data_IF_073455557871
#
_entry.id   IF_073455557871
#
_cell.length_a   1.000
_cell.length_b   1.000
_cell.length_c   1.000
_cell.angle_alpha   90.00
_cell.angle_beta   90.00
_cell.angle_gamma   90.00
#
_symmetry.space_group_name_H-M   'P 1'
#
loop_
_entity.id
_entity.type
_entity.pdbx_description
1 polymer ?
#
# COMPACT_ATOMS: atom_id res chain seq x y z
N UNK A 1 11.17 8.62 17.01
CA UNK A 1 12.06 8.09 15.83
C UNK A 1 13.32 8.67 15.78
N UNK A 2 14.11 7.90 15.39
CA UNK A 2 15.94 8.39 14.87
C UNK A 2 15.82 8.98 13.99
N UNK A 3 16.07 9.98 13.58
CA UNK A 3 16.26 10.96 12.14
C UNK A 3 17.74 9.92 10.99
N UNK A 4 18.46 9.23 11.96
CA UNK A 4 19.98 9.20 11.30
C UNK A 4 19.41 7.36 10.62
N UNK A 5 18.64 6.54 11.23
CA UNK A 5 18.08 5.43 10.50
C UNK A 5 17.03 5.08 10.00
N UNK A 6 16.97 5.49 8.36
CA UNK A 6 16.21 4.92 7.44
C UNK A 6 15.84 3.39 7.03
N UNK A 7 16.25 2.37 8.89
CA UNK A 7 16.19 1.25 8.53
C UNK A 7 14.56 1.19 8.75
N UNK A 8 14.17 0.64 8.14
CA UNK A 8 12.77 -0.07 8.51
C UNK A 8 12.94 -1.51 8.84
N UNK A 9 11.81 -2.07 9.82
CA UNK A 9 12.04 -3.28 10.01
C UNK A 9 10.95 -4.12 8.97
N UNK A 10 11.14 -5.30 8.26
CA UNK A 10 10.19 -6.14 7.31
C UNK A 10 10.01 -6.99 8.24
N UNK A 11 8.40 -6.82 8.57
CA UNK A 11 8.25 -8.38 9.81
C UNK A 11 7.78 -9.21 8.55
N UNK A 12 8.73 -10.60 8.59
CA UNK A 12 8.37 -11.60 7.75
C UNK A 12 7.99 -12.76 9.15
N UNK A 13 6.78 -13.58 7.98
CA UNK A 13 6.24 -14.73 8.66
C UNK A 13 6.73 -15.88 8.27
N UNK A 14 7.50 -16.99 8.90
CA UNK A 14 8.03 -18.04 8.14
C UNK A 14 6.74 -18.96 7.97
N UNK A 15 6.21 -19.19 7.23
CA UNK A 15 5.44 -20.15 6.30
C UNK A 15 5.80 -21.80 6.71
N UNK A 16 6.93 -22.30 6.52
CA UNK A 16 7.48 -23.52 6.05
C UNK A 16 9.14 -23.51 6.40
N UNK A 17 9.11 -24.57 6.61
CA UNK A 17 10.98 -24.72 7.07
C UNK A 17 11.63 -24.30 8.57
N UNK A 18 12.81 -23.98 8.23
CA UNK A 18 13.79 -23.39 9.06
C UNK A 18 13.98 -22.19 8.73
N UNK A 19 14.00 -20.60 9.13
CA UNK A 19 14.65 -19.91 8.84
C UNK A 19 16.26 -19.67 9.45
N UNK A 20 17.63 -19.08 8.96
CA UNK A 20 18.72 -19.27 9.80
C UNK A 20 18.92 -17.95 9.37
N UNK A 21 20.13 -17.54 9.92
CA UNK A 21 20.68 -16.12 9.88
C UNK A 21 21.91 -16.67 8.32
N UNK A 22 22.52 -15.78 8.53
CA UNK A 22 23.07 -15.38 7.11
C UNK A 22 23.17 -16.64 5.88
N UNK A 23 22.12 -17.42 6.08
CA UNK A 23 22.02 -17.82 4.88
C UNK A 23 21.18 -17.44 3.79
N UNK A 24 21.40 -17.55 2.64
CA UNK A 24 20.76 -16.66 1.13
C UNK A 24 19.63 -16.88 0.70
N UNK A 25 18.66 -16.22 1.06
CA UNK A 25 17.12 -16.33 0.26
C UNK A 25 16.81 -15.64 -0.54
N UNK A 26 15.88 -16.49 -1.83
CA UNK A 26 15.68 -15.62 -2.58
C UNK A 26 14.39 -15.20 -2.53
N UNK A 27 14.85 -13.46 -2.87
CA UNK A 27 13.60 -12.73 -2.79
C UNK A 27 12.84 -12.99 -4.37
N UNK A 28 11.96 -13.72 -4.42
CA UNK A 28 11.17 -14.41 -4.98
C UNK A 28 10.55 -12.75 -6.52
N UNK A 29 10.14 -11.74 -6.27
CA UNK A 29 9.40 -10.80 -6.99
C UNK A 29 11.17 -10.06 -7.42
N UNK A 30 12.24 -9.82 -6.91
CA UNK A 30 13.53 -9.36 -7.75
C UNK A 30 13.93 -10.47 -8.11
N UNK A 31 14.17 -11.79 -7.96
CA UNK A 31 15.14 -12.84 -8.56
C UNK A 31 16.02 -12.89 -8.06
N UNK A 32 16.41 -11.81 -6.87
CA UNK A 32 18.04 -11.83 -5.95
C UNK A 32 18.39 -12.70 -4.84
N UNK A 33 19.44 -13.65 -4.48
CA UNK A 33 19.82 -13.66 -3.24
C UNK A 33 19.98 -12.85 -2.34
N UNK A 34 19.88 -13.13 -0.81
CA UNK A 34 19.47 -11.76 -0.04
C UNK A 34 20.23 -12.53 1.16
N UNK A 35 20.99 -11.97 1.94
CA UNK A 35 21.28 -12.63 3.53
C UNK A 35 20.73 -11.52 4.31
N UNK A 36 20.80 -11.96 5.64
CA UNK A 36 19.88 -11.16 6.64
C UNK A 36 21.20 -11.74 7.75
N UNK A 37 22.24 -10.95 8.46
CA UNK A 37 23.12 -10.85 9.94
C UNK A 37 21.90 -10.34 11.06
N UNK A 38 21.37 -9.61 10.92
CA UNK A 38 20.92 -8.95 12.30
C UNK A 38 19.52 -9.04 12.26
N UNK A 39 18.77 -10.25 11.75
CA UNK A 39 17.16 -10.33 12.29
C UNK A 39 16.96 -10.59 13.32
N UNK A 40 15.94 -10.34 13.89
CA UNK A 40 15.51 -9.76 14.80
C UNK A 40 14.00 -10.35 15.12
N UNK A 41 14.23 -11.25 16.26
CA UNK A 41 13.18 -11.63 17.15
C UNK A 41 12.14 -10.90 17.67
N UNK A 42 11.04 -10.62 18.14
CA UNK A 42 10.34 -9.68 19.00
C UNK A 42 9.51 -10.55 19.97
N UNK A 43 10.39 -10.53 21.45
CA UNK A 43 10.11 -11.75 22.34
C UNK A 43 9.69 -10.53 23.63
N UNK A 44 8.23 -10.39 24.06
CA UNK A 44 8.05 -9.48 25.15
C UNK A 44 8.60 -8.05 24.53
N UNK A 45 9.37 -7.64 25.96
CA UNK A 45 10.16 -5.82 26.09
C UNK A 45 11.28 -5.88 25.29
N UNK A 46 11.87 -7.49 24.91
CA UNK A 46 13.42 -7.54 24.09
C UNK A 46 13.18 -7.46 22.55
N UNK A 47 14.24 -6.96 21.78
CA UNK A 47 14.37 -7.47 20.78
C UNK A 47 15.96 -7.55 20.67
N UNK A 48 15.65 -9.15 20.34
CA UNK A 48 17.26 -10.02 20.18
C UNK A 48 17.43 -10.30 18.55
N UNK A 49 18.77 -10.72 18.56
CA UNK A 49 18.70 -11.11 17.01
C UNK A 49 18.62 -12.55 17.40
N UNK A 50 18.13 -13.25 16.72
CA UNK A 50 17.88 -14.47 16.54
C UNK A 50 18.38 -15.22 15.08
N UNK A 51 18.87 -16.54 15.48
CA UNK A 51 19.76 -17.61 15.04
C UNK A 51 19.20 -18.23 13.91
N UNK A 52 17.91 -18.73 14.77
CA UNK A 52 16.78 -19.42 13.86
C UNK A 52 15.84 -19.57 14.29
N UNK A 53 14.81 -19.52 13.13
CA UNK A 53 13.34 -19.36 13.43
C UNK A 53 12.21 -19.75 12.80
N UNK A 54 11.04 -20.75 13.32
CA UNK A 54 10.40 -22.25 12.86
C UNK A 54 9.00 -21.47 12.19
N UNK A 55 8.12 -22.14 11.51
CA UNK A 55 6.76 -21.95 11.03
C UNK A 55 6.18 -21.72 11.70
N UNK A 56 5.49 -20.46 11.67
CA UNK A 56 4.72 -19.71 12.02
C UNK A 56 5.49 -18.51 13.89
N UNK A 57 6.76 -18.51 12.97
CA UNK A 57 7.19 -17.46 14.08
C UNK A 57 7.38 -16.02 13.02
N UNK A 58 7.61 -14.95 13.49
CA UNK A 58 7.65 -13.68 13.23
C UNK A 58 9.09 -13.19 13.35
N UNK A 59 9.65 -13.20 12.60
CA UNK A 59 11.22 -12.45 12.14
C UNK A 59 10.72 -10.77 11.47
N UNK A 60 11.99 -10.24 12.29
CA UNK A 60 11.68 -8.98 11.48
C UNK A 60 13.32 -8.69 10.64
N UNK A 61 13.21 -8.10 9.55
CA UNK A 61 14.72 -8.51 8.66
C UNK A 61 14.66 -6.67 8.82
N UNK A 62 16.02 -6.64 8.84
CA UNK A 62 16.64 -5.14 8.53
C UNK A 62 15.94 -4.60 7.35
N UNK A 63 15.90 -3.98 6.65
CA UNK A 63 14.76 -3.30 5.20
C UNK A 63 15.67 -2.14 4.77
N UNK A 64 16.18 -1.55 3.88
CA UNK A 64 16.58 -0.31 3.45
C UNK A 64 15.44 0.24 2.21
N UNK A 65 14.25 -0.27 2.30
CA UNK A 65 12.75 0.07 1.28
C UNK A 65 13.00 -1.09 0.14
N UNK A 66 14.08 -2.57 0.44
CA UNK A 66 13.56 -3.05 -0.58
C UNK A 66 12.46 -4.14 -0.64
N UNK A 67 11.48 -4.16 0.39
CA UNK A 67 10.75 -5.11 0.37
C UNK A 67 9.29 -4.30 0.06
N UNK A 68 8.16 -5.07 0.05
CA UNK A 68 7.04 -4.80 0.16
C UNK A 68 6.20 -5.66 0.98
N UNK A 69 4.77 -4.96 0.97
CA UNK A 69 3.99 -6.27 1.66
C UNK A 69 3.59 -7.39 0.58
N UNK A 70 3.49 -8.59 0.85
CA UNK A 70 3.38 -9.28 -0.15
C UNK A 70 4.60 -10.31 -0.79
N UNK A 71 5.65 -9.52 -0.23
CA UNK A 71 7.05 -10.20 -0.65
C UNK A 71 7.47 -11.88 0.06
N UNK A 72 7.41 -12.53 -1.15
CA UNK A 72 7.97 -13.76 -0.74
C UNK A 72 9.81 -14.06 -0.68
N UNK A 73 10.08 -14.81 0.43
CA UNK A 73 11.16 -15.22 0.51
C UNK A 73 11.25 -17.10 0.42
N UNK A 74 12.00 -17.07 -0.22
CA UNK A 74 12.57 -18.67 -0.41
C UNK A 74 13.74 -19.45 0.13
N UNK A 75 14.17 -20.57 -0.21
CA UNK A 75 15.17 -20.97 -0.03
C UNK A 75 15.99 -21.59 -1.74
N UNK A 76 14.93 -20.95 -2.87
CA UNK A 76 14.94 -20.95 -3.93
C UNK A 76 14.06 -21.04 -4.85
N UNK A 77 12.49 -21.88 -4.65
CA UNK A 77 11.74 -21.94 -5.14
C UNK A 77 11.10 -20.68 -6.02
N UNK A 78 10.18 -20.73 -7.13
CA UNK A 78 9.79 -19.56 -7.32
C UNK A 78 8.24 -19.53 -6.65
N UNK A 79 7.60 -19.12 -5.57
CA UNK A 79 6.46 -19.56 -5.10
C UNK A 79 5.97 -18.11 -4.70
N UNK A 80 4.74 -17.82 -4.87
CA UNK A 80 4.24 -16.49 -3.98
C UNK A 80 3.10 -16.93 -3.61
N UNK A 81 3.35 -16.22 -2.02
CA UNK A 81 1.75 -16.19 -1.32
C UNK A 81 0.80 -15.52 -1.97
N UNK A 82 -0.27 -15.60 -1.84
CA UNK A 82 -2.14 -15.00 -1.88
C UNK A 82 -2.62 -15.03 -0.85
N UNK A 83 -3.33 -13.86 -0.55
CA UNK A 83 -4.28 -13.50 0.28
C UNK A 83 -3.67 -12.48 1.44
N UNK A 84 -2.91 -11.35 0.77
CA UNK A 84 -2.94 -10.07 1.30
C UNK A 84 -3.15 -9.18 0.28
N UNK A 85 -4.35 -8.71 0.22
CA UNK A 85 -5.34 -7.81 -0.35
C UNK A 85 -5.33 -6.35 0.61
N UNK A 86 -4.82 -5.56 -0.81
CA UNK A 86 -4.90 -4.05 -0.03
C UNK A 86 -7.02 -3.98 0.00
N UNK A 87 -7.40 -3.69 1.43
CA UNK A 87 -8.30 -3.47 1.49
C UNK A 87 -9.13 -1.61 0.90
N UNK A 88 -10.36 -2.00 0.86
CA UNK A 88 -10.81 -0.41 -0.08
C UNK A 88 -10.52 0.65 1.87
N UNK A 89 -9.91 1.38 1.56
CA UNK A 89 -9.61 2.25 2.54
C UNK A 89 -11.04 2.92 3.71
N UNK A 90 -10.86 3.24 4.26
CA UNK A 90 -12.04 4.04 6.07
C UNK A 90 -12.03 5.37 5.52
N UNK A 91 -11.22 6.00 5.57
CA UNK A 91 -10.83 7.73 5.44
C UNK A 91 -10.24 8.03 4.23
N UNK A 92 -10.37 8.87 3.49
CA UNK A 92 -10.00 9.67 2.93
C UNK A 92 -9.60 11.11 2.87
N UNK A 93 -8.63 11.44 2.30
CA UNK A 93 -7.69 13.05 2.44
C UNK A 93 -7.22 13.31 0.91
N UNK A 94 -7.65 14.46 0.51
CA UNK A 94 -6.39 15.15 -0.86
C UNK A 94 -5.41 15.28 0.24
N UNK A 95 -3.89 14.93 -0.68
CA UNK A 95 -3.03 15.53 -0.17
C UNK A 95 -2.93 16.64 -1.24
N UNK A 96 -2.44 17.94 -0.30
CA UNK A 96 -1.66 19.24 -1.35
C UNK A 96 -0.21 19.81 -0.84
N UNK A 97 0.66 20.03 -1.99
CA UNK A 97 1.50 20.01 -1.61
C UNK A 97 1.40 21.86 -0.91
N UNK A 98 2.17 21.89 0.34
CA UNK A 98 2.51 23.04 0.82
C UNK A 98 3.75 23.66 0.55
N UNK A 99 4.88 23.30 -0.51
CA UNK A 99 5.88 24.07 -0.79
C UNK A 99 6.44 23.65 -1.98
N UNK A 100 5.51 24.60 -3.03
CA UNK A 100 5.43 24.60 -4.23
C UNK A 100 7.21 23.90 -5.20
N UNK A 101 8.36 24.26 -3.77
CA UNK A 101 9.55 23.95 -4.89
C UNK A 101 9.76 22.61 -4.41
N UNK A 102 8.99 21.81 -3.58
CA UNK A 102 9.22 20.97 -3.28
C UNK A 102 8.54 19.36 -3.71
N UNK A 103 7.53 19.60 -4.88
CA UNK A 103 7.34 18.97 -5.63
C UNK A 103 7.65 17.69 -6.16
N UNK A 104 8.54 17.67 -6.35
CA UNK A 104 9.36 16.17 -6.46
C UNK A 104 9.97 15.66 -5.45
N UNK A 105 10.38 16.28 -4.43
CA UNK A 105 10.67 15.13 -3.02
C UNK A 105 9.04 14.73 -2.62
N UNK A 106 7.80 15.88 -2.66
CA UNK A 106 6.52 14.84 -1.93
C UNK A 106 6.52 14.01 -2.95
N UNK A 107 5.91 14.12 -3.87
CA UNK A 107 5.54 12.89 -5.04
C UNK A 107 6.50 11.45 -4.91
N UNK A 108 8.22 12.04 -4.49
CA UNK A 108 8.63 10.69 -3.93
C UNK A 108 8.54 10.07 -2.59
N UNK A 109 8.19 11.16 -2.02
CA UNK A 109 8.18 10.42 -0.46
C UNK A 109 6.32 9.70 -0.83
N UNK A 110 5.85 10.28 -1.19
CA UNK A 110 4.44 9.60 -0.90
C UNK A 110 4.48 8.30 -1.73
N UNK A 111 4.84 8.24 -3.34
CA UNK A 111 5.49 7.41 -3.85
C UNK A 111 5.58 5.76 -2.95
N UNK A 112 6.88 6.57 -2.12
CA UNK A 112 7.55 5.28 -0.94
C UNK A 112 6.83 5.02 -0.08
N UNK A 113 6.23 5.87 0.55
CA UNK A 113 5.12 5.61 1.61
C UNK A 113 3.97 4.88 1.31
N UNK A 114 3.56 5.03 -0.14
CA UNK A 114 2.32 4.15 -0.40
C UNK A 114 2.81 2.45 -0.81
N UNK A 115 4.36 2.05 -1.14
CA UNK A 115 4.82 1.13 -1.44
C UNK A 115 5.01 0.10 -0.11
N UNK A 116 5.80 0.65 0.97
CA UNK A 116 5.25 0.60 2.07
C UNK A 116 3.96 -0.31 2.53
N UNK A 117 3.17 0.15 2.04
CA UNK A 117 1.44 0.07 2.25
C UNK A 117 0.92 0.75 3.55
N UNK A 118 1.60 2.15 3.49
CA UNK A 118 1.26 2.84 4.95
C UNK A 118 -0.20 3.17 4.73
N UNK A 119 -0.54 3.21 3.36
CA UNK A 119 -1.97 3.73 3.13
C UNK A 119 -1.88 3.53 1.36
N UNK A 120 -3.15 4.31 0.85
CA UNK A 120 -3.64 3.82 -0.38
C UNK A 120 -3.50 5.22 -1.30
N UNK A 121 -2.72 5.10 -2.49
CA UNK A 121 -2.91 6.47 -3.43
C UNK A 121 -4.22 6.08 -4.61
N UNK A 122 -4.77 7.23 -4.81
CA UNK A 122 -5.70 6.99 -5.36
C UNK A 122 -5.71 8.70 -6.62
N UNK A 123 -5.09 8.40 -8.02
CA UNK A 123 -5.12 10.05 -8.15
C UNK A 123 -6.80 10.13 -9.20
N UNK A 124 -7.71 11.09 -9.02
CA UNK A 124 -8.97 11.28 -9.17
C UNK A 124 -8.71 12.10 -11.38
N UNK A 125 -9.12 11.41 -11.89
CA UNK A 125 -9.30 11.10 -12.76
C UNK A 125 -9.67 12.80 -13.78
N UNK A 126 -10.96 13.45 -12.99
CA UNK A 126 -11.54 14.82 -13.44
C UNK A 126 -10.47 15.63 -13.36
N UNK A 127 -9.81 15.33 -11.95
CA UNK A 127 -8.90 17.10 -11.34
C UNK A 127 -7.60 16.35 -11.38
N UNK A 128 -6.91 15.44 -11.64
CA UNK A 128 -5.42 14.95 -11.16
C UNK A 128 -5.03 15.05 -9.87
N UNK A 129 -6.31 15.56 -8.77
CA UNK A 129 -5.69 15.66 -7.20
C UNK A 129 -5.17 14.04 -6.67
N UNK A 130 -4.41 14.13 -5.70
CA UNK A 130 -3.96 12.93 -5.14
C UNK A 130 -5.02 12.51 -3.56
N UNK A 131 -5.11 11.76 -3.65
CA UNK A 131 -6.12 11.54 -2.64
C UNK A 131 -5.73 10.18 -2.12
N UNK A 132 -5.64 10.03 -0.51
CA UNK A 132 -4.82 9.03 0.33
C UNK A 132 -5.75 8.28 0.82
N UNK A 133 -6.23 7.13 0.65
CA UNK A 133 -6.90 6.45 1.74
C UNK A 133 -6.14 5.63 2.94
N UNK A 134 -6.68 6.03 3.83
CA UNK A 134 -6.37 5.17 5.53
C UNK A 134 -7.37 4.52 5.73
N UNK A 135 -6.90 3.38 6.90
CA UNK A 135 -7.78 2.67 7.98
C UNK A 135 -7.93 3.06 9.02
N UNK A 136 -7.38 4.36 9.33
CA UNK A 136 -7.30 5.00 10.70
C UNK A 136 -6.38 6.51 10.22
N UNK A 137 -6.93 7.51 11.27
CA UNK A 137 -6.56 8.58 11.32
C UNK A 137 -5.06 8.76 11.08
N UNK A 138 -4.61 8.26 12.59
CA UNK A 138 -2.86 8.19 12.81
C UNK A 138 -2.22 7.93 11.52
N UNK A 139 -2.51 7.20 10.64
CA UNK A 139 -1.41 7.29 9.53
C UNK A 139 -1.46 8.49 8.75
N UNK A 140 -2.22 9.77 8.62
CA UNK A 140 -2.11 10.60 7.78
C UNK A 140 -0.92 11.39 8.58
N UNK A 141 -1.00 11.31 9.83
CA UNK A 141 -0.22 11.94 11.04
C UNK A 141 1.44 11.38 10.74
N UNK A 142 1.35 9.98 10.73
CA UNK A 142 2.59 9.09 9.85
C UNK A 142 3.35 9.54 8.58
N UNK A 143 2.20 9.87 7.87
CA UNK A 143 2.77 10.16 6.41
C UNK A 143 3.13 11.83 6.39
N UNK A 144 2.01 12.60 7.17
CA UNK A 144 2.48 14.02 7.42
C UNK A 144 3.91 14.14 7.92
N UNK A 145 4.35 13.60 8.78
CA UNK A 145 5.41 13.25 9.59
C UNK A 145 6.86 12.81 9.17
N UNK A 146 6.58 11.60 8.42
CA UNK A 146 7.59 11.25 7.07
C UNK A 146 8.09 11.99 6.11
N UNK A 147 7.32 12.56 5.41
CA UNK A 147 7.39 13.90 4.31
C UNK A 147 8.28 14.40 4.90
N UNK A 148 7.80 15.11 6.32
CA UNK A 148 8.74 16.16 6.67
C UNK A 148 9.89 16.18 7.15
N UNK A 149 10.46 14.70 7.54
CA UNK A 149 11.82 14.39 8.62
C UNK A 149 12.18 13.56 7.36
N UNK A 150 11.76 12.97 6.70
CA UNK A 150 12.44 11.65 5.27
C UNK A 150 12.84 12.13 4.22
N UNK A 151 11.77 13.31 3.58
CA UNK A 151 12.04 14.10 2.52
C UNK A 151 12.22 15.59 2.01
N UNK A 152 11.92 16.63 3.38
CA UNK A 152 12.14 17.53 3.52
C UNK A 152 10.90 18.63 2.71
N UNK A 153 9.30 17.31 2.54
CA UNK A 153 8.23 18.27 2.02
C UNK A 153 7.30 18.30 2.95
N UNK A 154 6.92 19.28 3.02
CA UNK A 154 5.63 19.58 3.77
C UNK A 154 4.12 19.59 3.14
N UNK A 155 3.47 18.54 3.44
CA UNK A 155 1.81 18.20 2.98
C UNK A 155 0.98 19.21 3.77
N UNK A 156 -0.56 19.40 3.04
CA UNK A 156 -2.13 19.84 3.78
C UNK A 156 -2.48 18.97 3.19
N UNK A 157 -3.09 18.57 4.61
CA UNK A 157 -4.79 17.84 4.33
C UNK A 157 -5.57 18.15 4.11
N UNK A 158 -6.40 18.14 3.04
CA UNK A 158 -8.08 19.17 2.68
C UNK A 158 -9.06 17.81 2.57
N UNK A 159 -10.08 18.04 3.51
CA UNK A 159 -11.19 17.18 3.42
C UNK A 159 -11.56 16.59 2.17
N UNK A 160 -11.70 15.60 1.53
CA UNK A 160 -13.00 14.82 0.76
C UNK A 160 -14.00 13.96 1.15
N UNK A 161 -15.20 14.26 0.97
CA UNK A 161 -16.36 13.07 1.17
C UNK A 161 -16.38 11.86 0.51
N UNK A 162 -15.57 10.93 0.75
CA UNK A 162 -16.53 9.62 0.67
C UNK A 162 -16.32 8.64 1.46
N UNK A 163 -17.46 7.44 0.73
CA UNK A 163 -17.55 6.55 1.73
C UNK A 163 -16.87 5.32 1.39
N UNK A 164 -16.65 5.02 0.09
CA UNK A 164 -15.59 3.78 -0.28
C UNK A 164 -15.00 4.01 -1.45
N UNK A 165 -13.86 3.52 -1.64
CA UNK A 165 -13.25 2.92 -2.97
C UNK A 165 -13.32 2.11 -3.55
N UNK A 166 -13.93 1.39 -4.64
CA UNK A 166 -14.21 0.49 -5.44
C UNK A 166 -13.16 -0.01 -6.49
N UNK A 167 -12.78 -1.11 -6.85
CA UNK A 167 -11.95 -0.95 -8.04
C UNK A 167 -12.84 -1.87 -8.68
N UNK A 168 -12.90 -1.32 -9.95
CA UNK A 168 -14.35 -1.74 -11.18
C UNK A 168 -13.38 -2.42 -12.03
N UNK A 169 -14.45 -3.28 -12.65
CA UNK A 169 -14.44 -4.69 -14.05
C UNK A 169 -15.20 -4.36 -14.72
N UNK A 170 -14.97 -5.23 -15.58
CA UNK A 170 -16.41 -5.53 -16.50
C UNK A 170 -15.81 -6.52 -17.70
N UNK A 171 -16.77 -7.52 -18.05
CA UNK A 171 -16.24 -8.17 -19.32
C UNK A 171 -16.88 -7.41 -20.84
N UNK A 172 -17.48 -6.62 -20.53
CA UNK A 172 -18.13 -6.02 -21.55
C UNK A 172 -17.20 -4.09 -21.34
N UNK A 173 -16.66 -3.89 -22.40
CA UNK A 173 -15.44 -2.79 -22.37
C UNK A 173 -16.47 -1.63 -22.70
N UNK A 174 -17.51 -1.51 -23.53
CA UNK A 174 -18.51 -0.65 -24.05
C UNK A 174 -19.36 -0.19 -22.87
N UNK A 175 -19.85 -0.57 -21.57
CA UNK A 175 -20.43 -0.38 -20.43
C UNK A 175 -19.43 0.06 -19.65
N UNK A 176 -18.20 -0.47 -19.87
CA UNK A 176 -17.08 0.61 -18.80
C UNK A 176 -16.63 1.27 -19.24
N UNK A 177 -16.51 1.79 -20.07
CA UNK A 177 -16.72 3.00 -20.74
C UNK A 177 -17.41 4.33 -20.69
N UNK A 178 -18.23 3.62 -20.65
CA UNK A 178 -19.88 4.31 -20.85
C UNK A 178 -20.22 4.81 -19.25
N UNK A 179 -20.00 3.81 -18.23
CA UNK A 179 -19.97 4.43 -16.71
C UNK A 179 -18.84 5.27 -15.97
N UNK A 180 -17.27 4.90 -16.96
CA UNK A 180 -16.43 6.12 -16.67
C UNK A 180 -16.63 7.29 -17.10
N UNK A 181 -17.41 7.23 -17.98
CA UNK A 181 -18.13 8.91 -18.57
C UNK A 181 -18.87 9.26 -18.04
N UNK A 182 -20.16 8.18 -17.32
CA UNK A 182 -21.13 9.07 -16.52
C UNK A 182 -20.91 9.36 -15.20
N UNK A 183 -19.74 8.31 -14.71
CA UNK A 183 -19.50 8.86 -13.49
C UNK A 183 -17.78 9.16 -13.28
N UNK A 184 -17.27 10.03 -14.57
CA UNK A 184 -15.92 10.48 -14.37
C UNK A 184 -15.45 11.54 -13.17
N UNK A 185 -16.88 12.30 -12.37
CA UNK A 185 -16.30 13.08 -11.45
C UNK A 185 -15.30 12.18 -10.27
N UNK A 186 -15.89 10.90 -9.83
CA UNK A 186 -15.49 10.13 -8.94
C UNK A 186 -15.04 8.67 -9.62
N UNK A 187 -14.50 9.37 -10.85
CA UNK A 187 -13.62 7.83 -11.45
C UNK A 187 -11.93 8.46 -10.96
N UNK A 188 -11.45 7.40 -10.43
CA UNK A 188 -9.72 7.48 -10.12
C UNK A 188 -9.07 6.35 -10.47
N UNK A 189 -7.88 6.33 -10.40
CA UNK A 189 -6.76 5.61 -10.52
C UNK A 189 -6.35 5.28 -9.70
N UNK A 190 -5.70 3.42 -9.07
CA UNK A 190 -4.25 3.67 -8.12
C UNK A 190 -2.85 3.86 -8.61
N UNK A 191 -2.05 3.35 -7.45
CA UNK A 191 -0.93 3.31 -7.77
C UNK A 191 -0.71 2.27 -9.26
N UNK A 192 -1.29 1.29 -8.96
CA UNK A 192 -0.95 0.62 -10.76
C UNK A 192 -1.94 0.87 -12.06
N UNK A 193 -2.46 1.50 -11.72
CA UNK A 193 -2.97 2.42 -13.34
C UNK A 193 -4.37 1.50 -13.02
N UNK A 194 -5.15 1.23 -11.96
CA UNK A 194 -6.71 0.32 -12.24
C UNK A 194 -7.52 1.15 -11.64
N UNK A 195 -8.56 1.41 -12.74
CA UNK A 195 -10.02 1.94 -12.49
C UNK A 195 -10.06 1.81 -11.25
N UNK A 196 -10.69 3.21 -10.54
CA UNK A 196 -11.22 3.19 -8.86
C UNK A 196 -12.59 3.71 -9.23
N UNK A 197 -13.90 3.36 -8.58
CA UNK A 197 -14.68 4.34 -8.24
C UNK A 197 -15.07 4.94 -6.84
N UNK A 198 -14.87 5.59 -7.00
CA UNK A 198 -14.68 6.83 -5.59
C UNK A 198 -16.22 6.90 -5.32
N UNK A 199 -16.72 6.24 -4.32
CA UNK A 199 -17.91 6.40 -4.10
C UNK A 199 -17.90 7.60 -2.70
N UNK A 200 -19.56 8.86 -2.69
CA UNK A 200 -19.27 9.64 -1.76
C UNK A 200 -20.47 9.10 -0.57
N UNK A 201 -21.67 8.10 -1.13
CA UNK A 201 -22.03 7.36 -0.21
C UNK A 201 -22.55 5.91 -0.42
N UNK A 202 -23.15 5.63 0.81
CA UNK A 202 -23.67 4.03 0.17
C UNK A 202 -24.56 3.80 -0.55
N UNK A 203 -25.65 4.90 -1.03
CA UNK A 203 -26.60 5.39 -1.43
C UNK A 203 -26.06 4.87 -3.28
N UNK A 204 -24.86 6.00 -3.31
CA UNK A 204 -24.38 5.89 -4.70
C UNK A 204 -24.16 4.81 -5.05
N UNK A 205 -23.13 3.94 -4.06
CA UNK A 205 -22.85 2.58 -4.17
C UNK A 205 -23.24 1.33 -5.04
N UNK A 206 -24.58 2.06 -4.22
CA UNK A 206 -25.93 0.59 -4.78
C UNK A 206 -26.65 0.78 -5.88
N UNK A 207 -26.82 2.43 -6.06
CA UNK A 207 -27.11 2.56 -7.38
C UNK A 207 -26.71 2.30 -8.48
N UNK A 208 -25.12 2.94 -8.40
CA UNK A 208 -24.15 2.19 -8.96
C UNK A 208 -23.99 0.95 -10.22
N UNK A 209 -24.26 0.18 -8.30
CA UNK A 209 -24.27 -1.24 -8.97
C UNK A 209 -25.65 -1.76 -9.22
N UNK A 210 -26.66 -1.63 -9.27
CA UNK A 210 -27.62 -1.48 -9.54
C UNK A 210 -28.66 -1.01 -11.41
N UNK A 211 -27.62 -0.02 -11.54
CA UNK A 211 -27.53 0.60 -13.09
C UNK A 211 -26.47 0.13 -13.87
N UNK A 212 -25.47 -0.76 -13.02
CA UNK A 212 -24.80 -1.28 -14.02
C UNK A 212 -24.31 -2.29 -13.86
N UNK A 213 -24.98 -3.62 -13.90
CA UNK A 213 -25.20 -5.09 -13.89
C UNK A 213 -24.04 -6.14 -14.49
N UNK A 214 -23.00 -5.23 -15.21
CA UNK A 214 -21.75 -5.69 -15.79
C UNK A 214 -20.67 -5.44 -15.21
N UNK A 215 -20.70 -4.57 -14.07
CA UNK A 215 -19.81 -4.19 -13.26
C UNK A 215 -19.41 -4.79 -12.43
N UNK A 216 -18.28 -4.97 -12.04
CA UNK A 216 -18.28 -5.85 -10.56
C UNK A 216 -17.50 -4.94 -10.41
N UNK A 217 -17.73 -4.74 -8.63
CA UNK A 217 -17.17 -3.83 -7.47
C UNK A 217 -16.20 -4.47 -7.05
N UNK A 218 -15.23 -4.68 -6.84
CA UNK A 218 -14.25 -4.82 -5.81
C UNK A 218 -13.99 -4.28 -4.37
N UNK A 219 -13.97 -4.56 -3.62
CA UNK A 219 -13.22 -3.87 -2.07
C UNK A 219 -12.10 -4.50 -1.59
N UNK A 220 -11.25 -5.38 -2.51
CA UNK A 220 -10.14 -5.80 -1.69
C UNK A 220 -9.36 -5.99 -3.61
N UNK A 221 -8.09 -5.08 -3.33
CA UNK A 221 -7.21 -5.58 -4.38
C UNK A 221 -6.56 -6.52 -4.97
N UNK A 222 -6.70 -7.84 -4.51
CA UNK A 222 -6.66 -9.37 -4.98
C UNK A 222 -8.64 -9.68 -5.92
N UNK A 223 -8.04 -9.02 -7.29
CA UNK A 223 -9.46 -9.76 -8.00
C UNK A 223 -8.79 -10.08 -9.32
#
# INVERSE_FOLDING_TARGET
>A
MDPNHRSCIAFVKVCSGKFERNVNYRHVRHGKLMRFSAPTAFMAQKKETVDEAYAGDIVGLPDTGTFKIGDTLTSGENLHFKGLPSFSPEMFKYIENADPMKTKQLEKGINQLMDEGVAQLFINQYNNRKIIGTVGQLQFEVIQYRLLHEYGAQCRWETVNLHKACWIESDDPTELDNFKKRKAQYMAVDKEGRDVFLADSGYVLQMAQNDFKNIKFHFTSEF
#
